data_IF_615319808293
#
_entry.id   IF_615319808293
#
_cell.length_a   1.000
_cell.length_b   1.000
_cell.length_c   1.000
_cell.angle_alpha   90.00
_cell.angle_beta   90.00
_cell.angle_gamma   90.00
#
_symmetry.space_group_name_H-M   'P 1'
#
loop_
_entity.id
_entity.type
_entity.pdbx_description
1 polymer ?
#
# COMPACT_ATOMS: atom_id res chain seq x y z
N UNK A 1 16.45 -4.58 17.68
CA UNK A 1 16.71 -4.20 15.94
C UNK A 1 17.14 -2.72 16.06
N UNK A 2 18.66 -2.52 16.04
CA UNK A 2 19.00 -1.27 16.08
C UNK A 2 19.65 -0.96 14.83
N UNK A 3 18.62 0.58 14.69
CA UNK A 3 18.87 0.80 13.05
C UNK A 3 20.11 1.54 13.16
N UNK A 4 21.22 1.32 12.65
CA UNK A 4 22.45 1.63 11.54
C UNK A 4 21.95 2.94 11.38
N UNK A 5 22.85 4.37 12.16
CA UNK A 5 22.81 5.53 11.56
C UNK A 5 21.94 6.02 10.47
N UNK A 6 21.11 7.02 10.68
CA UNK A 6 20.85 8.53 10.34
C UNK A 6 20.82 8.89 9.09
N UNK A 7 19.98 7.93 8.19
CA UNK A 7 19.77 8.53 6.76
C UNK A 7 17.84 8.31 6.74
N UNK A 8 17.53 9.67 7.12
CA UNK A 8 15.49 10.35 6.85
C UNK A 8 15.74 9.86 5.68
N UNK A 9 14.83 9.46 4.96
CA UNK A 9 14.36 9.36 3.86
C UNK A 9 13.05 10.13 4.06
N UNK A 10 13.44 11.21 3.22
CA UNK A 10 11.75 12.34 2.94
C UNK A 10 11.44 11.92 1.32
N UNK A 11 9.93 11.05 1.96
CA UNK A 11 8.95 10.90 1.29
C UNK A 11 8.33 11.68 -0.02
N UNK A 12 9.04 13.09 -0.20
CA UNK A 12 8.79 13.30 -1.42
C UNK A 12 6.67 14.09 -1.33
N UNK A 13 6.57 13.33 -0.19
CA UNK A 13 4.81 13.80 0.35
C UNK A 13 5.17 14.95 0.85
N UNK A 14 4.52 16.73 0.00
CA UNK A 14 4.75 17.57 0.67
C UNK A 14 3.34 18.43 0.98
N UNK A 15 3.79 18.90 2.18
CA UNK A 15 2.03 19.42 2.88
C UNK A 15 2.55 20.93 3.01
N UNK A 16 1.60 21.87 2.73
CA UNK A 16 1.82 22.89 2.56
C UNK A 16 0.19 23.69 3.22
N UNK A 17 0.67 24.92 4.36
CA UNK A 17 -0.35 25.96 4.56
C UNK A 17 -0.48 26.73 3.32
N UNK A 18 -1.51 26.86 2.52
CA UNK A 18 -1.96 27.18 1.38
C UNK A 18 -1.44 28.97 0.85
N UNK A 19 -1.95 29.26 2.41
CA UNK A 19 -1.26 31.16 2.40
C UNK A 19 -0.29 31.55 2.29
N UNK A 20 0.50 31.01 2.90
CA UNK A 20 2.02 30.89 3.08
C UNK A 20 2.39 30.52 2.08
N UNK A 21 2.31 29.10 1.12
CA UNK A 21 2.63 28.73 0.08
C UNK A 21 2.46 29.75 -1.50
N UNK A 22 1.35 30.41 -1.39
CA UNK A 22 1.27 31.28 -2.50
C UNK A 22 1.57 32.50 -2.05
N UNK A 23 1.36 33.14 -1.19
CA UNK A 23 2.77 34.73 -0.56
C UNK A 23 4.43 33.78 -1.27
N UNK A 24 4.82 32.69 -0.89
CA UNK A 24 5.90 32.67 -1.15
C UNK A 24 6.15 32.45 -2.84
N UNK A 25 5.29 31.51 -3.43
CA UNK A 25 5.04 31.59 -4.51
C UNK A 25 5.06 32.93 -5.58
N UNK A 26 4.52 33.69 -5.08
CA UNK A 26 4.29 35.30 -6.08
C UNK A 26 5.55 36.15 -5.58
N UNK A 27 6.30 35.65 -4.14
CA UNK A 27 7.43 36.05 -4.56
C UNK A 27 8.97 36.14 -5.06
N UNK A 28 8.45 34.82 -5.47
CA UNK A 28 9.76 34.44 -5.79
C UNK A 28 9.48 33.63 -7.30
N UNK A 29 8.55 34.25 -7.94
CA UNK A 29 7.86 33.59 -9.36
C UNK A 29 7.58 32.26 -9.96
N UNK A 30 8.05 31.44 -8.79
CA UNK A 30 8.01 29.64 -8.85
C UNK A 30 9.01 29.57 -8.88
N UNK A 31 10.38 30.17 -8.82
CA UNK A 31 11.82 30.05 -9.06
C UNK A 31 12.35 29.21 -7.88
N UNK A 32 12.91 28.42 -7.82
CA UNK A 32 13.89 27.30 -7.12
C UNK A 32 14.99 27.39 -7.30
N UNK A 33 16.13 27.29 -6.28
CA UNK A 33 17.47 26.76 -6.17
C UNK A 33 17.88 25.75 -7.56
N UNK A 34 18.71 26.26 -8.88
CA UNK A 34 18.85 24.89 -9.15
C UNK A 34 20.32 24.75 -9.10
N UNK A 35 20.34 23.35 -9.85
CA UNK A 35 21.88 22.76 -9.73
C UNK A 35 21.93 21.63 -10.98
N UNK A 36 23.08 21.25 -11.47
CA UNK A 36 24.06 20.80 -12.56
C UNK A 36 23.36 19.02 -12.55
N UNK A 37 22.71 18.14 -12.89
CA UNK A 37 22.36 16.96 -13.05
C UNK A 37 22.75 15.88 -14.29
N UNK A 38 22.78 14.87 -14.47
CA UNK A 38 23.09 14.15 -15.84
C UNK A 38 21.65 13.24 -15.61
N UNK A 39 20.94 12.96 -17.03
CA UNK A 39 19.69 12.45 -17.60
C UNK A 39 20.05 10.66 -17.09
N UNK A 40 20.69 10.35 -15.93
CA UNK A 40 20.83 9.01 -15.40
C UNK A 40 21.47 9.26 -14.21
N UNK A 41 20.37 8.96 -13.06
CA UNK A 41 20.91 8.53 -11.62
C UNK A 41 21.97 8.50 -10.98
N UNK A 42 22.92 8.38 -11.71
CA UNK A 42 24.19 8.32 -11.75
C UNK A 42 24.99 9.90 -11.07
N UNK A 43 25.87 9.67 -10.01
CA UNK A 43 26.55 10.78 -9.34
C UNK A 43 27.74 10.88 -10.24
N UNK A 44 28.05 10.48 -11.79
CA UNK A 44 29.08 10.89 -12.08
C UNK A 44 29.09 10.90 -13.78
N UNK A 45 29.46 12.72 -13.51
CA UNK A 45 29.23 13.82 -14.33
C UNK A 45 30.12 13.54 -16.08
N UNK A 46 31.31 12.80 -15.11
CA UNK A 46 32.32 13.07 -16.31
C UNK A 46 32.64 11.66 -16.73
N UNK A 47 33.00 11.09 -17.97
CA UNK A 47 33.47 10.15 -18.18
C UNK A 47 34.56 9.57 -17.44
N UNK A 48 35.50 9.82 -16.88
CA UNK A 48 36.73 9.92 -16.16
C UNK A 48 37.27 10.96 -15.29
N UNK A 49 38.13 10.75 -14.17
CA UNK A 49 38.30 12.19 -13.58
C UNK A 49 38.90 13.32 -13.52
N UNK A 50 39.39 13.28 -15.24
CA UNK A 50 39.47 14.54 -15.87
C UNK A 50 38.72 15.61 -15.86
N UNK A 51 37.46 15.16 -15.73
CA UNK A 51 36.49 16.44 -16.02
C UNK A 51 36.19 17.03 -16.82
N UNK A 52 37.16 16.44 -18.13
CA UNK A 52 36.87 17.57 -19.69
C UNK A 52 35.89 17.04 -20.70
N UNK A 53 34.92 15.60 -20.23
CA UNK A 53 34.22 15.30 -21.26
C UNK A 53 32.87 14.82 -20.39
N UNK A 54 31.91 15.16 -20.76
CA UNK A 54 30.57 14.65 -20.15
C UNK A 54 30.11 12.93 -20.88
N UNK A 55 29.37 12.16 -20.16
CA UNK A 55 29.18 11.09 -20.17
C UNK A 55 27.79 11.11 -21.04
N UNK A 56 26.67 12.13 -20.85
CA UNK A 56 25.24 12.24 -21.57
C UNK A 56 25.80 13.54 -21.83
N UNK A 57 24.70 14.36 -22.20
CA UNK A 57 23.76 15.95 -22.00
C UNK A 57 22.89 15.90 -20.32
N UNK A 58 23.77 17.20 -19.93
CA UNK A 58 23.70 17.32 -19.02
C UNK A 58 22.38 18.32 -19.19
N UNK A 59 21.56 18.94 -17.94
CA UNK A 59 20.60 19.95 -17.80
C UNK A 59 20.67 20.49 -16.72
N UNK A 60 20.24 21.65 -16.40
CA UNK A 60 19.71 22.33 -14.82
C UNK A 60 18.53 21.41 -14.53
N UNK A 61 18.73 21.27 -13.23
CA UNK A 61 17.52 20.62 -12.44
C UNK A 61 17.21 21.65 -11.26
N UNK A 62 15.88 21.01 -10.37
CA UNK A 62 15.62 21.86 -9.31
C UNK A 62 15.11 21.03 -8.54
N UNK A 63 14.90 20.76 -7.11
CA UNK A 63 14.16 19.74 -6.73
C UNK A 63 12.73 20.46 -5.88
N UNK A 64 11.77 20.12 -5.89
CA UNK A 64 10.70 20.38 -5.44
C UNK A 64 10.60 20.59 -3.76
N UNK A 65 11.17 19.99 -3.22
CA UNK A 65 12.01 19.78 -1.61
C UNK A 65 12.75 20.75 -1.47
N UNK A 66 13.21 21.78 -2.22
CA UNK A 66 13.80 22.55 -1.79
C UNK A 66 13.08 24.22 -1.34
N UNK A 67 11.95 23.92 -1.50
CA UNK A 67 10.85 24.76 -1.18
C UNK A 67 11.29 25.81 0.24
N UNK A 68 11.81 24.90 1.10
CA UNK A 68 11.72 25.19 2.67
C UNK A 68 13.14 26.09 2.48
N UNK A 69 14.14 26.09 1.50
CA UNK A 69 15.20 27.07 1.53
C UNK A 69 14.88 28.24 1.00
N UNK A 70 13.42 28.27 0.47
CA UNK A 70 13.01 30.01 -0.19
C UNK A 70 12.71 30.42 1.48
N UNK A 71 11.83 29.96 1.89
CA UNK A 71 11.22 30.54 3.34
C UNK A 71 12.09 31.68 4.21
N UNK A 72 11.38 32.26 5.05
CA UNK A 72 11.97 33.17 5.39
C UNK A 72 12.85 32.70 7.17
N UNK A 73 13.58 32.80 7.75
CA UNK A 73 14.09 32.16 8.81
C UNK A 73 13.36 31.82 9.94
N UNK A 74 12.38 32.35 10.00
CA UNK A 74 11.30 32.43 11.11
C UNK A 74 9.88 31.47 10.51
N UNK A 75 10.23 31.38 9.62
CA UNK A 75 9.14 29.73 8.96
C UNK A 75 9.32 28.76 9.58
N UNK A 76 8.34 28.26 10.18
CA UNK A 76 7.89 27.02 10.60
C UNK A 76 7.95 25.75 9.83
N UNK A 77 8.68 25.02 9.38
CA UNK A 77 9.07 23.84 8.49
C UNK A 77 9.46 22.80 9.67
N UNK A 78 8.64 21.71 9.65
CA UNK A 78 8.66 20.16 10.28
C UNK A 78 8.64 19.05 9.48
N UNK A 79 9.46 17.44 9.44
CA UNK A 79 9.18 16.71 9.37
C UNK A 79 8.31 16.13 10.17
N UNK A 80 7.63 15.02 9.46
CA UNK A 80 6.36 13.76 10.43
C UNK A 80 7.02 12.64 9.88
N UNK A 81 7.16 12.23 10.34
CA UNK A 81 8.21 10.69 10.65
C UNK A 81 6.71 9.72 9.92
N UNK A 82 6.20 8.94 9.01
CA UNK A 82 5.84 7.95 8.39
C UNK A 82 5.71 6.79 7.71
N UNK A 83 6.24 6.15 8.73
CA UNK A 83 6.35 4.37 8.38
C UNK A 83 5.78 3.84 7.43
N UNK A 84 4.00 3.96 7.31
CA UNK A 84 3.50 2.56 7.00
C UNK A 84 2.90 3.52 5.54
N UNK A 85 3.36 4.23 5.18
CA UNK A 85 2.96 5.05 3.99
C UNK A 85 3.71 5.19 2.75
N UNK A 86 5.01 4.18 2.80
CA UNK A 86 6.05 4.59 2.03
C UNK A 86 5.90 3.27 1.17
N UNK A 87 5.80 3.06 0.00
CA UNK A 87 5.56 2.10 -1.09
C UNK A 87 5.23 2.42 -2.12
N UNK A 88 7.07 2.77 -3.05
CA UNK A 88 7.43 3.06 -4.34
C UNK A 88 7.39 2.62 -5.60
N UNK A 89 7.24 2.30 -6.10
CA UNK A 89 7.61 1.34 -7.37
C UNK A 89 8.41 1.88 -8.49
N UNK A 90 10.42 1.79 -8.06
CA UNK A 90 11.05 2.50 -8.74
C UNK A 90 12.19 1.38 -9.34
N UNK A 91 12.15 0.49 -8.84
CA UNK A 91 13.14 -0.61 -9.04
C UNK A 91 12.68 -1.20 -10.42
N UNK A 92 13.16 -1.36 -11.04
CA UNK A 92 13.09 -3.02 -11.96
C UNK A 92 13.33 -4.35 -11.41
N UNK A 93 12.56 -5.79 -11.87
CA UNK A 93 13.00 -6.50 -11.08
C UNK A 93 14.84 -6.93 -10.91
N UNK A 94 15.22 -6.11 -11.88
CA UNK A 94 16.94 -7.10 -11.52
C UNK A 94 17.32 -5.99 -10.97
N UNK A 95 17.32 -4.56 -10.42
CA UNK A 95 17.61 -4.05 -9.43
C UNK A 95 16.93 -4.11 -8.18
N UNK A 96 16.10 -4.80 -7.96
CA UNK A 96 14.91 -4.79 -6.82
C UNK A 96 15.64 -6.45 -6.44
N UNK A 97 16.11 -7.34 -7.23
CA UNK A 97 16.80 -8.70 -6.84
C UNK A 97 18.05 -8.59 -6.16
N UNK A 98 18.72 -6.98 -6.40
CA UNK A 98 19.76 -7.14 -5.66
C UNK A 98 19.81 -6.31 -4.81
N UNK A 99 18.74 -5.78 -4.57
CA UNK A 99 18.55 -5.16 -2.68
C UNK A 99 18.81 -6.35 -1.48
N UNK A 100 19.41 -5.69 -0.67
CA UNK A 100 19.49 -6.94 0.43
C UNK A 100 18.65 -6.92 1.38
N UNK A 101 18.33 -8.77 1.81
CA UNK A 101 17.07 -8.94 2.38
C UNK A 101 17.16 -7.64 3.72
N UNK A 102 15.65 -7.66 4.25
CA UNK A 102 15.61 -6.31 5.16
C UNK A 102 15.34 -5.23 4.59
N UNK A 103 15.75 -4.75 3.42
CA UNK A 103 15.16 -3.26 2.89
C UNK A 103 14.42 -3.57 1.89
N UNK A 104 13.84 -2.50 1.69
CA UNK A 104 12.84 -2.43 0.75
C UNK A 104 13.27 -2.73 -0.57
N UNK A 105 12.46 -3.38 -1.00
CA UNK A 105 12.54 -3.74 -2.50
C UNK A 105 12.21 -2.61 -3.75
N UNK A 106 11.21 -2.03 -3.64
CA UNK A 106 10.60 -0.73 -4.04
C UNK A 106 10.49 -0.87 -5.65
N UNK A 107 9.88 -2.79 -5.92
CA UNK A 107 9.75 -2.66 -7.41
C UNK A 107 8.29 -3.06 -7.21
N UNK A 108 7.70 -3.41 -8.71
CA UNK A 108 6.12 -3.51 -8.70
C UNK A 108 5.15 -4.53 -7.67
N UNK A 109 5.91 -5.51 -7.94
CA UNK A 109 5.72 -6.47 -6.48
C UNK A 109 5.39 -6.18 -5.57
N UNK A 110 6.64 -5.36 -5.05
CA UNK A 110 6.51 -4.72 -3.72
C UNK A 110 5.30 -3.67 -3.20
N UNK A 111 5.33 -3.00 -4.14
CA UNK A 111 4.09 -1.68 -4.52
C UNK A 111 3.00 -2.52 -4.06
N UNK A 112 2.70 -3.54 -4.44
CA UNK A 112 1.42 -4.34 -5.01
C UNK A 112 0.80 -5.18 -3.58
N UNK A 113 2.03 -5.69 -3.02
CA UNK A 113 1.63 -6.63 -1.77
C UNK A 113 1.71 -5.84 -0.35
N UNK A 114 2.32 -4.22 -0.27
CA UNK A 114 2.08 -3.00 0.14
C UNK A 114 0.45 -2.92 0.76
N UNK A 115 -0.39 -2.82 -0.26
CA UNK A 115 -1.46 -2.72 -0.56
C UNK A 115 -2.16 -3.93 -0.05
N UNK A 116 -2.30 -4.94 -0.03
CA UNK A 116 -2.50 -6.04 0.33
C UNK A 116 -2.77 -5.87 1.83
N UNK A 117 -1.23 -6.00 2.80
CA UNK A 117 -0.88 -5.87 3.92
C UNK A 117 -0.88 -4.53 4.30
N UNK A 118 -2.01 -3.28 3.98
CA UNK A 118 -1.90 -2.11 4.72
C UNK A 118 -2.98 -2.73 5.13
N UNK A 119 -4.44 -3.03 4.13
CA UNK A 119 -5.46 -3.28 3.81
C UNK A 119 -5.76 -4.36 4.87
N UNK A 120 -5.21 -5.90 5.33
CA UNK A 120 -5.24 -6.45 6.37
C UNK A 120 -4.92 -5.90 7.63
N UNK A 121 -3.91 -5.01 7.72
CA UNK A 121 -3.40 -4.63 9.10
C UNK A 121 -4.48 -3.29 9.21
N UNK A 122 -5.03 -2.88 8.43
CA UNK A 122 -6.33 -1.84 8.90
C UNK A 122 -7.84 -2.82 9.48
N UNK A 123 -7.56 -4.09 8.88
CA UNK A 123 -8.52 -4.91 9.36
C UNK A 123 -8.32 -5.83 10.70
N UNK A 124 -6.92 -6.10 10.67
CA UNK A 124 -6.66 -6.31 11.97
C UNK A 124 -6.98 -5.33 12.95
N UNK A 125 -6.84 -4.19 12.74
CA UNK A 125 -6.62 -3.07 14.13
C UNK A 125 -8.01 -2.81 14.31
N UNK A 126 -9.28 -2.80 13.30
CA UNK A 126 -10.52 -2.53 13.95
C UNK A 126 -11.26 -3.65 14.68
N UNK A 127 -9.79 -4.97 14.98
CA UNK A 127 -10.65 -5.78 16.09
C UNK A 127 -10.15 -5.39 17.21
N UNK A 128 -9.19 -4.92 17.70
CA UNK A 128 -8.76 -4.08 18.69
C UNK A 128 -9.19 -2.98 19.63
N UNK A 129 -10.05 -2.72 18.72
CA UNK A 129 -10.81 -1.32 19.53
C UNK A 129 -11.70 -1.62 19.44
N UNK A 130 -12.30 -2.78 19.33
CA UNK A 130 -14.11 -3.41 19.33
C UNK A 130 -14.33 -3.58 21.08
N UNK A 131 -13.08 -4.21 21.36
CA UNK A 131 -13.35 -4.60 23.02
C UNK A 131 -12.80 -3.37 23.91
N UNK A 132 -13.40 -2.82 24.95
CA UNK A 132 -13.21 -2.05 26.05
C UNK A 132 -12.11 -2.63 26.93
N UNK A 133 -10.98 -2.28 26.44
CA UNK A 133 -9.50 -2.88 27.32
C UNK A 133 -8.95 -1.72 27.80
N UNK A 134 -8.38 -1.30 28.72
CA UNK A 134 -8.09 0.01 29.23
C UNK A 134 -6.20 0.36 28.75
N UNK A 135 -5.99 1.82 28.35
CA UNK A 135 -5.35 1.78 27.18
C UNK A 135 -3.58 1.39 27.42
N UNK A 136 -3.14 0.59 28.68
CA UNK A 136 -1.58 0.49 28.84
C UNK A 136 -1.07 -1.05 28.46
N UNK A 137 -2.14 -1.92 27.27
CA UNK A 137 -1.43 -3.18 26.65
C UNK A 137 -0.77 -2.81 25.12
N UNK A 138 -0.21 -1.62 25.48
CA UNK A 138 0.05 -1.79 23.87
C UNK A 138 1.35 -2.21 23.41
N UNK A 139 2.21 -2.88 23.81
CA UNK A 139 3.24 -3.37 23.35
C UNK A 139 3.45 -4.92 24.37
N UNK A 140 2.82 -6.22 23.53
CA UNK A 140 3.79 -6.98 23.71
C UNK A 140 3.13 -8.84 23.19
N UNK A 141 2.72 -8.77 21.48
CA UNK A 141 2.61 -10.17 21.05
C UNK A 141 3.32 -11.18 21.45
N UNK A 142 3.21 -11.55 22.84
CA UNK A 142 3.69 -12.84 23.32
C UNK A 142 3.26 -13.62 24.96
N UNK A 143 2.26 -14.59 24.61
CA UNK A 143 2.43 -14.85 25.80
C UNK A 143 0.74 -15.33 26.48
N UNK A 144 0.26 -16.12 26.32
CA UNK A 144 -0.38 -16.87 27.68
C UNK A 144 -1.77 -16.21 28.06
N UNK A 145 -2.96 -15.48 27.47
CA UNK A 145 -4.17 -15.52 28.03
C UNK A 145 -5.13 -15.28 27.19
N UNK A 146 -6.39 -16.29 27.57
CA UNK A 146 -7.30 -16.84 26.48
C UNK A 146 -8.44 -15.49 26.42
N UNK A 147 -8.09 -14.50 25.33
CA UNK A 147 -8.96 -13.59 25.15
C UNK A 147 -9.55 -14.28 24.03
N UNK A 148 -11.20 -14.49 24.37
CA UNK A 148 -11.91 -14.34 23.07
C UNK A 148 -12.06 -13.35 22.24
N UNK A 149 -10.81 -13.12 21.22
CA UNK A 149 -11.21 -12.12 20.26
C UNK A 149 -12.43 -12.05 19.38
N UNK A 150 -13.13 -10.91 19.80
CA UNK A 150 -14.45 -10.37 18.79
C UNK A 150 -13.69 -9.83 18.07
N UNK A 151 -13.45 -9.95 16.63
CA UNK A 151 -13.37 -9.27 15.66
C UNK A 151 -12.41 -10.43 14.16
N UNK A 152 -12.12 -9.21 12.90
CA UNK A 152 -11.51 -10.18 11.96
C UNK A 152 -10.26 -11.06 11.90
N UNK A 153 -10.09 -12.23 12.28
CA UNK A 153 -9.24 -13.14 12.05
C UNK A 153 -8.50 -13.19 10.72
N UNK A 154 -7.37 -12.81 10.67
CA UNK A 154 -6.47 -12.79 9.15
C UNK A 154 -5.47 -13.46 9.45
N UNK A 155 -5.53 -14.75 8.51
CA UNK A 155 -4.64 -15.49 8.51
C UNK A 155 -3.18 -14.95 8.37
N UNK A 156 -2.20 -15.17 9.55
CA UNK A 156 -0.57 -15.15 9.35
C UNK A 156 0.15 -15.22 8.07
N UNK A 157 0.98 -13.93 7.45
CA UNK A 157 1.31 -14.20 6.26
C UNK A 157 2.29 -15.74 5.98
N UNK A 158 1.76 -16.46 4.98
CA UNK A 158 2.58 -17.56 4.55
C UNK A 158 3.78 -17.27 3.88
N UNK A 159 4.96 -17.85 3.69
CA UNK A 159 6.00 -17.82 2.69
C UNK A 159 5.85 -18.16 2.06
N UNK A 160 4.92 -17.71 0.41
CA UNK A 160 4.64 -17.76 -0.82
C UNK A 160 5.14 -16.89 -1.25
N UNK A 161 6.91 -16.83 -1.97
CA UNK A 161 7.84 -16.33 -1.67
C UNK A 161 7.53 -15.60 -3.61
N UNK A 162 7.01 -14.79 -3.76
CA UNK A 162 6.65 -14.38 -4.98
C UNK A 162 7.95 -12.36 -5.26
N UNK A 163 9.24 -12.93 -5.65
CA UNK A 163 10.58 -12.59 -6.20
C UNK A 163 11.17 -12.33 -4.31
N UNK A 164 10.92 -13.19 -3.78
CA UNK A 164 12.17 -13.30 -2.22
C UNK A 164 10.58 -12.62 -1.41
N UNK A 165 9.89 -12.58 -1.61
CA UNK A 165 8.46 -11.58 -0.56
C UNK A 165 7.29 -12.36 -0.26
N UNK A 166 7.23 -11.89 1.25
CA UNK A 166 5.55 -12.64 2.12
C UNK A 166 4.54 -12.18 1.36
N UNK A 167 3.31 -12.63 1.47
CA UNK A 167 2.05 -12.37 0.74
C UNK A 167 1.16 -12.22 1.86
N UNK A 168 0.23 -11.36 2.45
CA UNK A 168 -0.81 -11.16 2.48
C UNK A 168 -2.11 -11.68 1.77
N UNK A 169 -2.93 -12.23 2.46
CA UNK A 169 -4.30 -12.05 1.87
C UNK A 169 -4.84 -10.62 0.49
N UNK A 170 -5.01 -11.29 -0.46
CA UNK A 170 -5.34 -10.60 -1.79
C UNK A 170 -6.56 -9.71 -1.12
N UNK A 171 -6.61 -8.61 -0.16
CA UNK A 171 -7.81 -8.04 0.12
C UNK A 171 -7.40 -6.57 -0.97
N UNK A 172 -9.01 -6.50 -1.30
CA UNK A 172 -9.18 -4.85 -2.12
C UNK A 172 -10.11 -4.25 -2.23
N UNK A 173 -10.29 -3.18 -2.01
CA UNK A 173 -11.27 -2.37 -1.65
C UNK A 173 -10.93 -1.15 -2.96
N UNK A 174 -12.17 -0.26 -3.01
CA UNK A 174 -12.66 0.71 -4.27
C UNK A 174 -12.33 2.08 -2.63
N UNK A 175 -11.50 3.12 -3.38
CA UNK A 175 -11.97 4.22 -2.18
C UNK A 175 -13.15 4.60 -1.28
N UNK A 176 -14.26 4.40 -2.32
CA UNK A 176 -15.97 4.63 -1.95
C UNK A 176 -16.16 3.87 -1.19
N UNK A 177 -15.70 2.57 -0.54
CA UNK A 177 -15.99 1.84 0.31
C UNK A 177 -15.41 2.24 1.65
N UNK A 178 -13.91 2.56 1.99
CA UNK A 178 -13.45 3.25 2.85
C UNK A 178 -12.36 3.86 2.37
N UNK A 179 -11.92 5.35 2.87
CA UNK A 179 -10.53 5.84 2.77
C UNK A 179 -10.27 6.57 4.10
N UNK A 180 -11.02 5.80 5.45
CA UNK A 180 -10.64 6.00 6.46
C UNK A 180 -10.81 4.63 7.30
N UNK A 181 -9.84 4.34 8.47
CA UNK A 181 -10.10 3.74 10.07
C UNK A 181 -11.26 3.73 10.29
N UNK A 182 -11.92 5.10 10.68
CA UNK A 182 -13.54 4.60 10.83
C UNK A 182 -14.45 4.15 10.12
N UNK A 183 -14.36 4.79 8.71
CA UNK A 183 -15.00 3.63 7.85
C UNK A 183 -15.03 2.48 7.61
N UNK A 184 -14.03 1.65 7.40
CA UNK A 184 -13.60 0.04 7.97
C UNK A 184 -14.43 -0.15 9.37
N UNK A 185 -14.17 0.45 10.40
CA UNK A 185 -14.67 0.46 11.34
C UNK A 185 -16.20 0.08 11.45
N UNK A 186 -17.05 0.68 10.56
CA UNK A 186 -18.52 1.30 10.78
C UNK A 186 -19.16 0.03 9.79
N UNK A 187 -18.28 -0.65 9.02
CA UNK A 187 -18.68 -1.46 7.90
C UNK A 187 -18.48 -2.71 7.88
N UNK A 188 -17.28 -3.10 9.20
CA UNK A 188 -16.86 -4.50 9.31
C UNK A 188 -17.08 -4.76 10.89
N UNK A 189 -17.76 -5.96 10.89
CA UNK A 189 -18.79 -6.26 12.73
C UNK A 189 -18.53 -7.93 12.68
N UNK A 190 -18.72 -8.55 13.77
CA UNK A 190 -19.25 -9.48 14.31
C UNK A 190 -17.97 -10.54 14.26
N UNK A 191 -17.70 -11.61 14.08
CA UNK A 191 -16.79 -12.43 14.02
C UNK A 191 -16.64 -12.77 12.56
N UNK A 192 -15.24 -11.95 12.02
CA UNK A 192 -14.92 -12.22 10.91
C UNK A 192 -13.80 -13.20 10.69
N UNK A 193 -13.52 -14.12 9.70
CA UNK A 193 -12.40 -14.77 9.71
C UNK A 193 -11.96 -14.46 7.87
N UNK A 194 -10.76 -14.67 7.46
CA UNK A 194 -10.00 -14.15 6.38
C UNK A 194 -9.12 -15.19 6.32
N UNK A 195 -9.02 -16.58 5.63
CA UNK A 195 -7.60 -17.27 5.15
C UNK A 195 -6.90 -16.88 4.72
N UNK A 196 -5.38 -17.25 5.01
CA UNK A 196 -3.98 -16.37 4.35
C UNK A 196 -4.17 -16.76 2.66
N UNK A 197 -4.79 -17.69 1.59
CA UNK A 197 -4.78 -17.79 0.34
C UNK A 197 -6.08 -16.75 0.30
N UNK A 198 -6.67 -16.02 0.36
CA UNK A 198 -8.32 -15.91 0.35
C UNK A 198 -7.98 -14.19 -0.21
N UNK A 199 -8.98 -14.18 -1.41
CA UNK A 199 -9.28 -12.85 -2.14
C UNK A 199 -10.54 -12.42 -1.69
N UNK A 200 -10.49 -10.89 -1.02
CA UNK A 200 -11.59 -10.20 -1.20
C UNK A 200 -12.05 -9.00 -2.00
N UNK A 201 -12.32 -8.54 -2.76
CA UNK A 201 -12.76 -7.46 -3.63
C UNK A 201 -14.03 -6.47 -3.29
N UNK A 202 -14.30 -5.29 -2.97
CA UNK A 202 -15.63 -4.65 -2.58
C UNK A 202 -14.80 -3.33 -3.57
N UNK A 203 -16.45 -3.65 -4.38
CA UNK A 203 -16.00 -2.47 -5.23
C UNK A 203 -17.78 -1.38 -5.21
N UNK A 204 -18.61 -1.28 -3.56
CA UNK A 204 -19.50 -0.21 -3.39
C UNK A 204 -18.96 0.18 -2.09
N UNK A 205 -19.85 1.18 -2.28
CA UNK A 205 -19.50 2.42 -1.14
C UNK A 205 -20.27 1.50 0.30
N UNK A 206 -21.90 0.94 -0.34
CA UNK A 206 -22.63 0.72 1.02
C UNK A 206 -22.78 -0.82 1.13
N UNK A 207 -21.52 -1.54 1.57
CA UNK A 207 -21.19 -2.78 1.87
C UNK A 207 -20.84 -2.87 3.30
N UNK A 208 -21.78 -3.53 3.61
CA UNK A 208 -21.34 -3.98 4.98
C UNK A 208 -20.77 -5.20 5.17
N UNK A 209 -20.28 -6.18 5.72
CA UNK A 209 -19.41 -7.37 5.97
C UNK A 209 -19.41 -7.56 7.28
N UNK A 210 -20.41 -8.92 7.87
CA UNK A 210 -20.96 -9.34 9.39
C UNK A 210 -20.52 -10.53 9.62
N UNK A 211 -19.67 -11.00 10.15
CA UNK A 211 -19.69 -12.36 10.52
C UNK A 211 -19.26 -13.44 9.37
N UNK A 212 -18.52 -13.02 8.54
CA UNK A 212 -18.06 -13.60 7.20
C UNK A 212 -16.92 -14.18 7.23
N UNK A 213 -17.01 -15.88 7.78
CA UNK A 213 -15.64 -16.52 7.16
C UNK A 213 -15.61 -16.76 5.76
N UNK A 214 -14.26 -16.40 5.30
CA UNK A 214 -14.08 -16.55 4.19
C UNK A 214 -12.31 -17.24 3.98
N UNK A 215 -12.59 -18.31 3.16
CA UNK A 215 -11.43 -19.29 2.63
C UNK A 215 -11.67 -19.41 0.79
N UNK A 216 -11.20 -18.69 0.47
CA UNK A 216 -11.18 -18.52 -0.71
C UNK A 216 -11.31 -17.24 -1.85
N UNK A 217 -12.54 -16.54 -2.93
CA UNK A 217 -12.75 -15.50 -3.06
C UNK A 217 -13.73 -15.30 -3.56
N UNK A 218 -14.35 -13.99 -2.77
CA UNK A 218 -15.67 -13.07 -2.43
C UNK A 218 -14.91 -11.47 -3.68
N UNK A 219 -15.96 -11.52 -4.46
CA UNK A 219 -15.67 -10.49 -5.12
C UNK A 219 -17.38 -9.78 -4.66
N UNK A 220 -17.80 -8.35 -4.08
CA UNK A 220 -18.65 -7.85 -4.10
C UNK A 220 -19.19 -6.50 -5.00
N UNK A 221 -19.39 -6.23 -5.82
CA UNK A 221 -20.05 -5.40 -7.09
C UNK A 221 -21.15 -4.84 -6.82
N UNK A 222 -21.44 -3.11 -6.68
CA UNK A 222 -22.45 -2.76 -6.60
C UNK A 222 -22.73 -1.25 -6.81
N UNK A 223 -23.31 -0.87 -7.50
CA UNK A 223 -24.04 1.10 -7.60
C UNK A 223 -24.14 1.57 -6.38
N UNK A 224 -24.10 2.28 -6.43
CA UNK A 224 -24.28 3.69 -5.35
C UNK A 224 -25.09 2.97 -4.37
N UNK A 225 -26.44 3.34 -4.53
CA UNK A 225 -27.62 2.92 -4.26
C UNK A 225 -28.09 1.82 -3.75
N UNK A 226 -27.31 0.19 -4.16
CA UNK A 226 -26.81 -0.56 -3.22
C UNK A 226 -26.59 -0.86 -1.87
N UNK A 227 -27.71 -1.39 -0.91
CA UNK A 227 -27.00 -1.46 0.35
C UNK A 227 -26.48 -2.99 0.47
N UNK A 228 -25.65 -3.10 0.37
CA UNK A 228 -25.55 -5.32 0.43
C UNK A 228 -24.86 -5.32 1.85
N UNK A 229 -25.59 -6.24 2.27
CA UNK A 229 -24.87 -7.16 3.70
C UNK A 229 -24.45 -8.28 3.09
N UNK A 230 -22.97 -8.69 3.35
CA UNK A 230 -22.11 -9.95 2.99
C UNK A 230 -22.25 -10.56 5.10
N UNK A 231 -22.61 -11.72 5.02
CA UNK A 231 -22.55 -12.78 5.86
C UNK A 231 -22.64 -14.06 5.54
N UNK A 232 -22.39 -15.01 6.43
CA UNK A 232 -21.81 -15.90 6.43
C UNK A 232 -20.45 -16.95 5.58
N UNK A 233 -20.51 -17.68 5.50
CA UNK A 233 -19.07 -18.80 5.58
C UNK A 233 -18.56 -19.12 3.61
N UNK A 234 -17.65 -18.19 2.86
CA UNK A 234 -17.33 -18.49 1.84
C UNK A 234 -16.32 -19.57 1.28
N UNK A 235 -16.88 -20.87 0.65
CA UNK A 235 -15.63 -21.62 0.95
C UNK A 235 -15.14 -22.30 -0.55
N UNK A 236 -14.09 -22.03 -1.44
CA UNK A 236 -14.35 -22.40 -3.10
C UNK A 236 -12.74 -22.35 -3.36
N UNK A 237 -12.30 -22.44 -4.45
CA UNK A 237 -10.74 -22.84 -4.91
C UNK A 237 -10.30 -21.65 -5.23
N UNK A 238 -10.92 -20.41 -5.09
CA UNK A 238 -10.33 -18.98 -4.70
C UNK A 238 -9.81 -19.09 -6.06
N UNK A 239 -8.84 -17.49 -5.79
CA UNK A 239 -7.76 -17.60 -7.06
C UNK A 239 -6.64 -17.72 -7.12
N UNK A 240 -5.48 -18.05 -8.11
CA UNK A 240 -4.66 -18.60 -7.84
C UNK A 240 -3.35 -17.72 -8.47
N UNK A 241 -2.12 -17.46 -7.99
CA UNK A 241 -1.09 -16.51 -8.11
C UNK A 241 -0.22 -17.47 -8.77
N UNK A 242 0.29 -17.48 -9.94
CA UNK A 242 1.37 -17.62 -10.53
C UNK A 242 2.81 -16.81 -11.07
N UNK A 243 3.76 -17.47 -10.69
CA UNK A 243 5.07 -16.42 -10.56
C UNK A 243 5.11 -16.70 -12.68
N UNK A 244 5.58 -15.33 -12.50
CA UNK A 244 6.24 -14.81 -14.01
C UNK A 244 7.72 -14.42 -14.35
N UNK A 245 8.15 -15.22 -15.26
CA UNK A 245 9.43 -14.76 -15.51
C UNK A 245 9.26 -13.22 -15.97
N UNK A 246 10.57 -11.83 -15.70
CA UNK A 246 10.39 -11.08 -16.24
C UNK A 246 11.09 -10.74 -17.44
N UNK A 247 11.18 -11.61 -17.95
CA UNK A 247 11.76 -11.89 -19.32
C UNK A 247 10.65 -12.52 -20.92
N UNK A 248 9.72 -13.23 -19.95
CA UNK A 248 8.81 -13.59 -20.81
C UNK A 248 7.99 -12.88 -21.94
N UNK A 249 8.38 -12.08 -23.23
CA UNK A 249 7.81 -11.26 -24.08
C UNK A 249 6.81 -11.84 -24.36
N UNK A 250 5.97 -12.98 -24.38
CA UNK A 250 4.77 -13.25 -24.29
C UNK A 250 3.65 -12.79 -23.87
N UNK A 251 4.27 -12.22 -22.46
CA UNK A 251 3.43 -11.56 -21.31
C UNK A 251 3.39 -9.94 -21.66
N UNK A 252 2.12 -9.21 -21.52
CA UNK A 252 2.08 -7.90 -21.29
C UNK A 252 3.65 -7.38 -20.40
N UNK A 253 3.99 -6.11 -20.53
CA UNK A 253 5.04 -5.29 -19.28
C UNK A 253 4.44 -5.44 -18.23
N UNK A 254 3.43 -5.15 -17.96
CA UNK A 254 3.01 -4.63 -16.72
C UNK A 254 2.97 -6.18 -16.04
N UNK A 255 2.50 -7.26 -16.12
CA UNK A 255 2.19 -8.52 -15.94
C UNK A 255 3.79 -9.21 -15.42
N UNK A 256 5.12 -8.60 -16.22
CA UNK A 256 6.11 -9.11 -16.63
C UNK A 256 7.24 -8.58 -15.10
N UNK A 257 6.87 -7.25 -15.16
CA UNK A 257 8.09 -6.18 -13.98
C UNK A 257 7.21 -6.43 -12.65
N UNK A 258 5.81 -7.01 -12.57
CA UNK A 258 4.94 -7.70 -11.31
C UNK A 258 5.40 -8.32 -10.94
N UNK A 259 6.39 -9.85 -11.43
CA UNK A 259 6.58 -10.93 -11.50
C UNK A 259 5.40 -12.09 -11.51
N UNK A 260 4.45 -11.80 -11.04
CA UNK A 260 2.82 -12.84 -11.43
C UNK A 260 1.63 -12.67 -11.90
N UNK A 261 1.00 -13.53 -12.20
CA UNK A 261 -0.19 -13.01 -12.82
C UNK A 261 -1.32 -13.74 -12.04
N UNK A 262 -2.58 -13.07 -11.67
CA UNK A 262 -3.32 -14.04 -11.01
C UNK A 262 -4.54 -14.41 -11.91
N UNK A 263 -5.09 -15.65 -11.76
CA UNK A 263 -5.82 -16.85 -12.51
C UNK A 263 -7.32 -16.85 -11.73
N UNK A 264 -8.13 -16.19 -12.08
CA UNK A 264 -9.35 -16.50 -11.35
C UNK A 264 -9.85 -17.54 -11.38
N UNK A 265 -9.91 -19.11 -10.81
CA UNK A 265 -9.86 -20.15 -10.52
C UNK A 265 -11.69 -20.28 -10.02
N UNK A 266 -11.96 -19.63 -9.49
CA UNK A 266 -13.26 -20.00 -8.77
C UNK A 266 -13.27 -18.47 -8.04
N UNK A 267 -14.61 -18.20 -7.69
CA UNK A 267 -15.10 -16.78 -6.59
C UNK A 267 -16.74 -16.96 -6.69
N UNK A 268 -17.07 -16.67 -4.90
CA UNK A 268 -18.30 -15.85 -5.07
C UNK A 268 -18.14 -14.69 -5.59
N UNK A 269 -19.30 -14.08 -6.23
CA UNK A 269 -19.88 -13.05 -7.12
C UNK A 269 -21.13 -12.27 -6.82
N UNK A 270 -21.05 -11.39 -6.03
CA UNK A 270 -22.54 -10.91 -6.05
C UNK A 270 -22.88 -9.31 -6.90
N UNK A 271 -22.94 -9.38 -7.67
CA UNK A 271 -23.47 -8.22 -8.72
C UNK A 271 -24.62 -7.40 -8.33
N UNK A 272 -25.18 -6.43 -7.94
CA UNK A 272 -26.22 -5.21 -7.54
C UNK A 272 -26.07 -4.12 -8.39
N UNK A 273 -26.77 -4.12 -9.53
CA UNK A 273 -27.25 -3.10 -10.60
C UNK A 273 -28.11 -1.96 -10.61
N UNK A 274 -28.89 -2.58 -9.43
CA UNK A 274 -30.48 -2.13 -9.12
C UNK A 274 -29.94 -1.40 -7.49
N UNK A 275 -31.09 -0.08 -7.84
CA UNK A 275 -31.10 0.05 -6.02
C UNK A 275 -31.67 -0.72 -5.19
N UNK A 276 -31.33 -0.48 -4.13
CA UNK A 276 -32.15 -1.78 -2.95
C UNK A 276 -31.21 -2.32 -2.32
N UNK A 277 -31.96 -3.19 -0.96
CA UNK A 277 -31.29 -4.30 0.21
C UNK A 277 -31.09 -5.29 -0.18
N UNK A 278 -29.82 -5.16 0.01
CA UNK A 278 -29.18 -6.93 -0.81
C UNK A 278 -28.70 -7.58 0.43
N UNK A 279 -28.97 -8.77 0.41
CA UNK A 279 -28.33 -9.74 1.65
C UNK A 279 -27.39 -10.64 0.21
N UNK A 280 -26.31 -11.09 0.82
CA UNK A 280 -25.22 -11.91 -0.02
C UNK A 280 -24.99 -12.78 0.82
N UNK A 281 -25.40 -14.09 1.17
CA UNK A 281 -25.30 -15.13 1.83
C UNK A 281 -24.78 -16.31 0.74
N UNK A 282 -23.55 -16.61 0.89
CA UNK A 282 -23.06 -17.90 0.61
C UNK A 282 -23.90 -19.01 0.98
#
# INVERSE_FOLDING_TARGET
>A
MEYAAGKYLIVLQLIFELESYIRELKKTGGAIKEFVTQSNFSLQVYKDDSKTSLKSSTRLECMMQDYPKTLAPIARVGVTDIWLAYAPVKNNPEDAAKVPKGNPYHSATSGELAIYRARSLLLRKVVVLITPLPLDLFFTCSGKYGVKKAGVQIGEPIKQVFNGQEVDPSIVWKPKWASTFSDVKRKVGGNCSISQGSTMVVKGRNVSIKGLSLDGALVVDCIDDAEVKVEGSVRNNGWITENVDNKDTSLPEEVRIRGFKINKTEQLEGSFHEPGKYCLKP
#
